data_IF_297580057968
#
_entry.id   IF_297580057968
#
_cell.length_a   1.000
_cell.length_b   1.000
_cell.length_c   1.000
_cell.angle_alpha   90.00
_cell.angle_beta   90.00
_cell.angle_gamma   90.00
#
_symmetry.space_group_name_H-M   'P 1'
#
loop_
_entity.id
_entity.type
_entity.pdbx_description
1 polymer ?
#
# COMPACT_ATOMS: atom_id res chain seq x y z
N UNK A 1 -54.86 -0.61 73.84
CA UNK A 1 -53.74 -0.75 73.45
C UNK A 1 -53.23 0.19 72.46
N UNK A 2 -52.61 1.06 73.28
CA UNK A 2 -52.07 2.17 72.24
C UNK A 2 -50.98 2.06 72.13
N UNK A 3 -50.59 2.47 70.39
CA UNK A 3 -49.47 2.84 69.64
C UNK A 3 -48.00 3.82 70.97
N UNK A 4 -47.12 3.55 70.45
CA UNK A 4 -46.48 4.23 69.74
C UNK A 4 -44.78 3.94 69.15
N UNK A 5 -44.45 4.59 68.41
CA UNK A 5 -43.26 4.72 67.55
C UNK A 5 -42.14 5.00 67.76
N UNK A 6 -40.93 4.73 68.01
CA UNK A 6 -39.65 5.26 67.62
C UNK A 6 -38.53 4.88 66.74
N UNK A 7 -37.63 5.54 66.40
CA UNK A 7 -36.94 6.11 64.89
C UNK A 7 -35.61 5.89 65.36
N UNK A 8 -34.69 5.75 64.10
CA UNK A 8 -33.16 6.31 64.05
C UNK A 8 -32.26 4.75 64.55
N UNK A 9 -31.00 5.04 63.56
CA UNK A 9 -30.36 5.43 62.70
C UNK A 9 -29.35 4.72 61.63
N UNK A 10 -29.16 5.57 60.68
CA UNK A 10 -27.71 5.63 59.70
C UNK A 10 -27.30 4.08 59.36
N UNK A 11 -26.90 3.68 58.43
CA UNK A 11 -25.78 3.27 57.67
C UNK A 11 -26.04 3.36 56.03
N UNK A 12 -25.41 4.05 55.26
CA UNK A 12 -24.53 3.84 53.68
C UNK A 12 -25.37 3.00 52.76
N UNK A 13 -25.82 3.86 51.85
CA UNK A 13 -26.02 3.01 50.72
C UNK A 13 -24.76 2.41 49.47
N UNK A 14 -25.03 1.07 49.19
CA UNK A 14 -24.30 1.00 48.41
C UNK A 14 -24.61 1.41 46.86
N UNK A 15 -23.42 1.34 46.64
CA UNK A 15 -23.83 1.76 44.35
C UNK A 15 -24.28 0.45 43.91
N UNK A 16 -25.04 0.41 42.80
CA UNK A 16 -25.12 -0.02 41.86
C UNK A 16 -25.64 0.40 40.32
N UNK A 17 -24.57 0.58 39.34
CA UNK A 17 -25.01 1.36 38.53
C UNK A 17 -25.21 0.06 37.12
N UNK A 18 -26.25 0.62 36.68
CA UNK A 18 -26.43 -0.20 35.72
C UNK A 18 -25.50 -0.09 34.04
N UNK A 19 -25.11 -0.91 33.29
CA UNK A 19 -25.01 -0.71 32.07
C UNK A 19 -25.43 0.16 31.15
N UNK A 20 -24.27 1.35 30.84
CA UNK A 20 -24.83 2.23 29.44
C UNK A 20 -24.30 1.55 28.19
N UNK A 21 -25.45 2.22 27.35
CA UNK A 21 -24.80 1.21 25.21
C UNK A 21 -23.79 1.83 25.54
N UNK A 22 -23.12 1.04 24.39
CA UNK A 22 -21.50 1.66 24.25
C UNK A 22 -22.07 2.04 22.88
N UNK A 23 -21.40 3.53 22.31
CA UNK A 23 -21.01 4.49 21.29
C UNK A 23 -20.27 3.93 20.56
N UNK A 24 -20.39 3.42 19.42
CA UNK A 24 -19.37 3.18 18.03
C UNK A 24 -18.55 4.49 17.15
N UNK A 25 -17.68 4.64 18.36
CA UNK A 25 -16.76 5.49 17.66
C UNK A 25 -16.11 5.34 16.43
N UNK A 26 -16.41 5.82 15.34
CA UNK A 26 -15.79 5.66 13.78
C UNK A 26 -14.34 6.67 14.20
N UNK A 27 -13.42 5.60 14.29
CA UNK A 27 -11.86 5.66 14.06
C UNK A 27 -11.41 6.13 12.93
N UNK A 28 -11.18 8.02 13.00
CA UNK A 28 -10.35 8.47 11.87
C UNK A 28 -9.03 8.03 11.73
N UNK A 29 -8.80 7.53 10.39
CA UNK A 29 -7.08 6.81 10.31
C UNK A 29 -6.83 7.74 9.63
N UNK A 30 -6.42 9.22 10.19
CA UNK A 30 -5.09 9.86 9.99
C UNK A 30 -4.23 8.62 9.96
N UNK A 31 -2.72 9.22 9.24
CA UNK A 31 -1.83 8.19 9.72
C UNK A 31 -0.90 8.90 10.67
N UNK A 32 -1.44 8.39 11.75
CA UNK A 32 -0.79 8.16 13.14
C UNK A 32 0.92 7.79 12.89
N UNK A 33 2.05 8.51 13.49
CA UNK A 33 3.04 8.32 13.21
C UNK A 33 3.02 7.10 14.13
N UNK A 34 2.40 6.52 14.90
CA UNK A 34 2.17 5.31 15.76
C UNK A 34 2.00 4.00 14.88
N UNK A 35 1.11 3.83 13.84
CA UNK A 35 0.41 3.49 13.03
C UNK A 35 0.94 3.30 12.10
N UNK A 36 2.18 4.09 11.55
CA UNK A 36 3.03 3.39 10.47
C UNK A 36 4.47 3.12 11.01
N UNK A 37 4.76 2.97 12.05
CA UNK A 37 5.77 2.33 12.84
C UNK A 37 5.85 1.04 13.26
N UNK A 38 4.18 0.99 13.16
CA UNK A 38 4.22 -0.32 13.70
C UNK A 38 3.93 -1.37 12.06
N UNK A 39 3.06 -0.74 11.26
CA UNK A 39 3.21 -1.02 10.61
C UNK A 39 4.52 -1.59 9.44
N UNK A 40 5.94 -0.88 9.65
CA UNK A 40 7.19 -1.53 9.14
C UNK A 40 7.35 -2.32 10.18
N UNK A 41 7.50 -2.19 11.50
CA UNK A 41 7.73 -3.14 12.41
C UNK A 41 7.04 -4.21 12.15
N UNK A 42 5.85 -4.86 11.76
CA UNK A 42 5.54 -5.74 11.29
C UNK A 42 5.69 -6.46 10.12
N UNK A 43 5.90 -5.42 9.30
CA UNK A 43 6.41 -5.99 8.17
C UNK A 43 7.92 -6.98 8.09
N UNK A 44 9.02 -6.01 9.06
CA UNK A 44 10.27 -6.72 9.45
C UNK A 44 10.76 -7.48 9.60
N UNK A 45 9.44 -7.97 11.05
CA UNK A 45 9.54 -9.38 11.42
C UNK A 45 8.44 -10.14 10.98
N UNK A 46 7.92 -10.06 9.54
CA UNK A 46 6.67 -11.14 8.93
C UNK A 46 7.67 -12.73 8.82
N UNK A 47 6.71 -13.52 8.89
CA UNK A 47 6.91 -14.88 8.50
C UNK A 47 5.58 -15.47 8.31
N UNK A 48 4.51 -14.58 7.54
CA UNK A 48 3.67 -14.95 7.22
C UNK A 48 3.62 -16.26 5.82
N UNK A 49 4.29 -16.33 4.86
CA UNK A 49 4.51 -17.53 3.93
C UNK A 49 6.49 -17.49 3.50
N UNK A 50 6.63 -18.69 3.15
CA UNK A 50 7.86 -19.06 3.15
C UNK A 50 8.62 -18.12 2.47
N UNK A 51 8.73 -16.99 1.53
CA UNK A 51 9.62 -16.06 1.24
C UNK A 51 10.79 -15.70 2.52
N UNK A 52 9.79 -15.56 3.90
CA UNK A 52 11.00 -15.01 4.90
C UNK A 52 11.85 -16.62 5.66
N UNK A 53 12.36 -17.32 4.74
CA UNK A 53 13.01 -17.83 4.97
C UNK A 53 14.24 -17.82 3.86
N UNK A 54 14.31 -17.20 2.77
CA UNK A 54 14.97 -17.07 1.75
C UNK A 54 15.53 -15.78 1.80
N UNK A 55 14.54 -15.12 1.89
CA UNK A 55 15.33 -13.27 2.50
C UNK A 55 16.75 -12.63 2.50
N UNK A 56 17.05 -11.63 2.81
CA UNK A 56 17.99 -11.48 2.96
C UNK A 56 17.46 -9.93 4.59
N UNK A 57 16.46 -8.98 3.41
CA UNK A 57 16.02 -8.10 4.21
C UNK A 57 14.27 -8.20 3.44
N UNK A 58 13.00 -7.61 4.32
CA UNK A 58 12.14 -7.52 3.79
C UNK A 58 12.12 -5.64 2.97
N UNK A 59 11.81 -5.61 2.04
CA UNK A 59 11.88 -4.35 1.42
C UNK A 59 10.07 -3.61 1.58
N UNK A 60 9.81 -3.15 2.43
CA UNK A 60 8.51 -2.40 3.18
C UNK A 60 8.15 -1.43 2.15
N UNK A 61 8.78 -0.46 1.60
CA UNK A 61 8.50 0.69 0.78
C UNK A 61 9.48 1.96 1.00
N UNK A 62 9.88 3.04 0.09
CA UNK A 62 10.50 4.29 0.15
C UNK A 62 9.54 5.03 -0.35
N UNK A 63 9.77 6.05 -0.17
CA UNK A 63 9.39 7.71 -0.35
C UNK A 63 8.42 8.47 0.52
N UNK A 64 8.02 9.74 -0.29
CA UNK A 64 6.95 10.63 0.33
C UNK A 64 5.88 9.84 1.33
N UNK A 65 5.33 9.51 2.87
CA UNK A 65 3.91 9.13 3.50
C UNK A 65 2.84 10.12 2.98
N UNK A 66 2.89 11.19 2.67
CA UNK A 66 1.65 12.53 2.33
C UNK A 66 1.61 12.15 0.56
N UNK A 67 2.69 11.14 0.13
CA UNK A 67 2.65 11.21 -1.62
C UNK A 67 1.19 11.29 -1.97
N UNK A 68 0.96 11.96 -3.40
CA UNK A 68 -0.05 12.18 -3.85
C UNK A 68 -0.18 10.71 -5.12
N UNK A 69 1.31 10.52 -5.48
CA UNK A 69 1.52 9.32 -6.11
C UNK A 69 1.87 8.13 -5.17
N UNK A 70 1.33 6.80 -5.63
CA UNK A 70 1.95 5.84 -4.84
C UNK A 70 2.01 4.89 -6.27
N UNK A 71 3.90 4.59 -6.57
CA UNK A 71 4.34 3.47 -7.47
C UNK A 71 4.34 1.89 -6.75
N UNK A 72 3.21 1.45 -7.82
CA UNK A 72 3.95 -0.55 -6.87
C UNK A 72 4.16 -1.00 -8.01
N UNK A 73 5.02 -2.09 -7.42
CA UNK A 73 5.77 -2.57 -8.42
C UNK A 73 5.49 -4.35 -8.05
N UNK A 74 5.90 -5.45 -8.41
CA UNK A 74 5.76 -6.79 -8.42
C UNK A 74 5.97 -7.34 -6.94
N UNK A 75 7.18 -7.05 -6.71
CA UNK A 75 8.11 -7.54 -5.60
C UNK A 75 9.84 -7.57 -5.71
N UNK A 76 10.70 -7.63 -4.59
CA UNK A 76 11.99 -6.95 -4.65
C UNK A 76 12.33 -7.89 -5.39
N UNK A 77 13.69 -7.45 -6.09
CA UNK A 77 14.70 -7.90 -6.74
C UNK A 77 16.15 -8.17 -5.89
N UNK A 78 16.80 -8.55 -6.21
CA UNK A 78 18.33 -9.08 -5.74
C UNK A 78 18.92 -7.78 -4.65
N UNK A 79 18.83 -7.01 -5.34
CA UNK A 79 19.95 -5.59 -5.19
C UNK A 79 18.40 -4.76 -4.04
N UNK A 80 17.33 -4.76 -4.42
CA UNK A 80 16.40 -4.77 -3.51
C UNK A 80 16.28 -5.52 -1.78
N UNK A 81 16.00 -6.59 -1.75
CA UNK A 81 16.47 -7.63 -0.97
C UNK A 81 17.88 -7.74 -0.11
N UNK A 82 18.68 -6.56 -0.85
CA UNK A 82 20.38 -6.71 -0.14
C UNK A 82 20.12 -5.34 0.47
N UNK A 83 19.34 -4.28 0.26
CA UNK A 83 19.33 -3.27 0.59
C UNK A 83 18.79 -3.05 1.35
N UNK A 84 17.46 -3.49 1.27
CA UNK A 84 15.95 -3.09 2.07
C UNK A 84 14.85 -2.28 1.29
N UNK A 85 15.32 -1.49 0.22
CA UNK A 85 14.95 -0.52 -0.34
C UNK A 85 13.90 -0.70 -1.65
N UNK A 86 13.15 -0.33 -2.04
CA UNK A 86 12.47 -0.72 -3.49
C UNK A 86 12.98 -0.07 -4.54
N UNK A 87 13.49 -1.14 -5.61
CA UNK A 87 13.59 -0.05 -7.26
C UNK A 87 15.22 0.42 -6.77
N UNK A 88 15.86 -0.25 -7.00
CA UNK A 88 17.74 -0.16 -6.82
C UNK A 88 18.58 -0.58 -7.48
N UNK A 89 17.86 -1.36 -7.72
CA UNK A 89 18.65 -1.97 -9.41
C UNK A 89 18.35 -1.24 -10.78
N UNK A 90 18.66 -2.05 -11.96
CA UNK A 90 18.58 -1.28 -13.03
C UNK A 90 17.01 -1.06 -13.17
N UNK A 91 16.53 -1.83 -13.19
CA UNK A 91 14.96 -1.60 -13.23
C UNK A 91 14.49 -0.52 -12.16
N UNK A 92 14.96 -0.10 -11.26
CA UNK A 92 15.27 1.33 -10.36
C UNK A 92 15.58 2.31 -11.14
N UNK A 93 16.66 2.50 -11.89
CA UNK A 93 17.28 3.34 -12.47
C UNK A 93 16.55 3.88 -13.57
N UNK A 94 16.07 2.99 -14.73
CA UNK A 94 14.63 2.99 -15.14
C UNK A 94 13.54 4.01 -14.46
N UNK A 95 13.39 3.28 -13.72
CA UNK A 95 12.02 3.89 -12.61
C UNK A 95 12.07 5.23 -12.41
N UNK A 96 13.70 5.51 -12.05
CA UNK A 96 13.51 7.28 -11.94
C UNK A 96 13.84 7.83 -13.04
N UNK A 97 14.25 7.47 -14.04
CA UNK A 97 14.05 8.23 -15.17
C UNK A 97 12.69 8.05 -15.69
N UNK A 98 11.97 7.83 -15.94
CA UNK A 98 10.19 7.74 -15.75
C UNK A 98 9.44 8.39 -15.28
N UNK A 99 9.84 8.18 -13.72
CA UNK A 99 9.16 9.80 -12.78
C UNK A 99 10.00 10.87 -13.44
N UNK A 100 10.89 10.99 -13.50
CA UNK A 100 11.53 12.80 -14.30
C UNK A 100 10.92 12.72 -15.48
N UNK A 101 10.91 12.27 -16.21
CA UNK A 101 10.00 12.71 -17.55
C UNK A 101 8.56 12.49 -17.24
N UNK A 102 7.82 12.83 -16.15
CA UNK A 102 6.46 13.05 -15.63
C UNK A 102 6.77 14.17 -14.51
N UNK A 103 8.06 15.05 -14.99
CA UNK A 103 8.56 16.11 -13.40
C UNK A 103 7.81 15.42 -12.03
N UNK A 104 8.39 13.96 -11.77
CA UNK A 104 8.56 13.58 -10.38
C UNK A 104 9.52 13.15 -10.07
N UNK A 105 10.08 13.32 -8.76
CA UNK A 105 11.05 12.72 -8.25
C UNK A 105 11.23 11.19 -7.42
N UNK A 106 11.67 10.70 -6.80
CA UNK A 106 11.55 9.72 -5.55
C UNK A 106 11.11 9.86 -4.50
N UNK A 107 11.27 11.29 -4.04
CA UNK A 107 11.16 11.59 -2.75
C UNK A 107 9.22 12.88 -2.79
N UNK A 108 9.00 12.72 -4.34
CA UNK A 108 7.62 13.18 -4.59
C UNK A 108 6.44 11.90 -4.49
N UNK A 109 7.07 10.61 -4.38
CA UNK A 109 5.96 9.57 -4.53
C UNK A 109 6.75 8.45 -3.28
N UNK A 110 5.68 7.53 -3.14
CA UNK A 110 5.37 6.13 -2.36
C UNK A 110 5.93 5.22 -2.95
N UNK A 111 7.18 4.35 -3.08
CA UNK A 111 7.35 3.48 -3.94
C UNK A 111 6.88 2.12 -2.85
N UNK A 112 6.45 1.22 -3.49
CA UNK A 112 6.16 -0.14 -2.90
C UNK A 112 6.11 -1.47 -3.88
N UNK A 113 5.79 -2.29 -3.25
CA UNK A 113 5.55 -3.64 -4.02
C UNK A 113 4.17 -4.50 -3.32
N UNK A 114 3.75 -5.37 -4.30
CA UNK A 114 2.57 -6.62 -3.85
C UNK A 114 3.01 -7.20 -2.71
N UNK A 115 4.53 -8.37 -3.34
CA UNK A 115 4.63 -8.69 -2.12
C UNK A 115 6.36 -7.76 -1.15
N UNK A 116 6.69 -7.74 0.15
CA UNK A 116 7.77 -7.49 0.78
C UNK A 116 8.94 -7.81 0.62
N UNK A 117 9.15 -9.44 0.09
CA UNK A 117 10.47 -10.28 0.40
C UNK A 117 10.52 -10.84 -1.16
N UNK A 118 11.85 -10.97 -1.81
CA UNK A 118 12.45 -11.37 -2.59
C UNK A 118 12.07 -12.78 -2.64
N UNK A 119 11.30 -13.53 -4.25
CA UNK A 119 11.12 -14.95 -4.37
C UNK A 119 12.17 -15.39 -4.95
N UNK A 120 12.45 -16.81 -4.66
CA UNK A 120 13.74 -17.25 -4.95
C UNK A 120 14.38 -17.24 -6.98
N UNK A 121 15.53 -16.55 -7.67
CA UNK A 121 15.76 -16.84 -8.47
C UNK A 121 14.82 -15.56 -9.49
N UNK A 122 14.19 -14.65 -8.26
CA UNK A 122 13.03 -13.40 -8.93
C UNK A 122 12.34 -14.19 -9.80
N UNK A 123 11.47 -15.26 -9.29
CA UNK A 123 10.56 -16.35 -9.78
C UNK A 123 9.35 -15.27 -9.88
N UNK A 124 8.05 -15.16 -10.45
CA UNK A 124 6.92 -14.33 -10.21
C UNK A 124 6.05 -15.12 -8.79
N UNK A 125 5.95 -14.09 -7.92
CA UNK A 125 5.20 -14.38 -6.81
C UNK A 125 4.28 -15.66 -7.21
N UNK A 126 4.27 -16.57 -5.88
CA UNK A 126 2.63 -17.11 -6.22
C UNK A 126 1.63 -16.21 -5.55
N UNK A 127 0.24 -17.28 -5.27
CA UNK A 127 -0.66 -16.94 -4.83
C UNK A 127 -1.00 -16.60 -3.34
N UNK A 128 -0.22 -17.72 -2.69
CA UNK A 128 -0.54 -18.24 -1.62
C UNK A 128 0.48 -16.43 -0.87
N UNK A 129 1.85 -16.89 -1.40
CA UNK A 129 2.37 -15.14 -1.09
C UNK A 129 2.23 -14.06 -1.19
N UNK A 130 1.35 -13.61 -2.61
CA UNK A 130 0.19 -12.79 -2.61
C UNK A 130 -0.64 -12.35 -1.50
N UNK A 131 -1.47 -13.65 -1.44
CA UNK A 131 -2.60 -13.04 -0.65
C UNK A 131 -2.31 -13.13 1.11
N UNK A 132 -0.50 -13.64 1.22
CA UNK A 132 -0.17 -13.33 2.75
C UNK A 132 0.63 -11.97 2.68
N UNK A 133 0.39 -11.01 1.88
CA UNK A 133 1.41 -9.87 1.80
C UNK A 133 0.78 -8.93 1.53
N UNK A 134 -0.78 -8.80 0.78
CA UNK A 134 -1.52 -7.88 0.22
C UNK A 134 -2.06 -7.22 1.18
N UNK A 135 -2.12 -7.56 2.37
CA UNK A 135 -2.95 -6.47 3.66
C UNK A 135 -1.66 -5.20 3.80
N UNK A 136 -0.62 -5.93 4.08
CA UNK A 136 0.90 -4.46 3.82
C UNK A 136 0.20 -3.55 2.87
N UNK A 137 0.42 -3.68 1.70
CA UNK A 137 -0.01 -2.74 0.62
C UNK A 137 -0.97 -2.14 0.92
N UNK A 138 -2.43 -2.73 1.54
CA UNK A 138 -3.24 -2.25 1.63
C UNK A 138 -3.41 -0.89 2.41
N UNK A 139 -2.52 -1.62 4.36
CA UNK A 139 -2.26 -0.92 5.32
C UNK A 139 -1.34 0.61 4.58
N UNK A 140 -0.62 0.27 3.95
CA UNK A 140 -0.02 1.56 3.62
C UNK A 140 -0.53 2.32 2.29
N UNK A 141 -1.51 2.34 1.37
CA UNK A 141 -2.50 2.66 0.79
C UNK A 141 -3.52 3.27 2.40
N UNK A 142 -4.12 2.97 2.43
CA UNK A 142 -4.46 3.54 3.53
C UNK A 142 -4.24 4.99 4.47
N UNK A 143 -3.15 4.53 5.39
CA UNK A 143 -2.25 5.42 5.95
C UNK A 143 -1.69 6.99 4.67
N UNK A 144 -1.41 6.57 3.56
CA UNK A 144 -0.95 7.37 2.43
C UNK A 144 -2.40 8.12 2.02
N UNK A 145 -3.28 7.53 1.66
CA UNK A 145 -4.07 7.80 1.04
C UNK A 145 -4.08 8.43 -0.91
N UNK A 146 -3.15 8.18 -1.29
CA UNK A 146 -2.85 8.52 -2.75
C UNK A 146 -3.55 8.90 -3.78
N UNK A 147 -3.71 10.42 -4.48
CA UNK A 147 -4.61 10.80 -5.80
C UNK A 147 -4.20 10.13 -6.71
N UNK A 148 -3.13 8.96 -7.29
CA UNK A 148 -2.75 8.30 -8.40
C UNK A 148 -2.26 7.02 -8.00
N UNK A 149 -1.98 5.78 -8.63
CA UNK A 149 -1.33 4.75 -8.27
C UNK A 149 -0.98 4.59 -9.69
N UNK A 150 0.57 4.44 -9.86
CA UNK A 150 0.86 3.92 -11.29
C UNK A 150 1.50 1.82 -10.67
N UNK A 151 0.52 1.03 -11.34
CA UNK A 151 0.93 -0.29 -11.71
C UNK A 151 1.80 -0.16 -12.35
N UNK A 152 2.88 -1.25 -12.41
CA UNK A 152 4.15 -1.16 -12.72
C UNK A 152 4.05 -2.81 -13.28
N UNK A 153 3.65 -3.36 -14.47
CA UNK A 153 3.79 -4.86 -14.69
C UNK A 153 2.63 -5.58 -14.23
N UNK A 154 2.35 -6.92 -14.61
CA UNK A 154 1.16 -8.13 -14.91
C UNK A 154 0.76 -8.13 -13.56
N UNK A 155 1.83 -8.51 -12.22
CA UNK A 155 1.06 -9.14 -11.16
C UNK A 155 0.84 -8.09 -10.31
N UNK A 156 1.72 -6.64 -10.56
CA UNK A 156 0.47 -5.25 -9.75
C UNK A 156 -0.42 -5.30 -10.07
N UNK A 157 -1.03 -5.02 -11.91
CA UNK A 157 -1.74 -4.29 -11.95
C UNK A 157 -2.94 -5.67 -11.51
N UNK A 158 -2.81 -6.75 -11.64
CA UNK A 158 -3.32 -7.94 -11.90
C UNK A 158 -4.16 -8.36 -10.05
N UNK A 159 -3.35 -8.11 -9.54
CA UNK A 159 -3.47 -7.74 -7.73
C UNK A 159 -4.17 -6.61 -7.23
N UNK A 160 -3.64 -5.46 -7.79
CA UNK A 160 -5.08 -4.46 -7.38
C UNK A 160 -6.31 -4.38 -7.75
N UNK A 161 -6.21 -4.66 -9.26
CA UNK A 161 -7.48 -5.27 -10.09
C UNK A 161 -8.43 -6.57 -9.49
N UNK A 162 -7.84 -7.39 -9.09
CA UNK A 162 -8.60 -8.43 -8.62
C UNK A 162 -8.80 -9.15 -9.91
N UNK A 163 -8.43 -9.65 -10.71
CA UNK A 163 -8.49 -9.59 -12.30
C UNK A 163 -7.04 -10.09 -13.39
N UNK A 164 -7.87 -11.53 -13.65
CA UNK A 164 -6.94 -12.54 -14.48
C UNK A 164 -6.77 -11.36 -15.85
N UNK A 165 -6.77 -10.27 -16.63
CA UNK A 165 -7.12 -10.22 -17.82
C UNK A 165 -5.62 -9.89 -18.18
N UNK A 166 -5.01 -9.70 -19.36
CA UNK A 166 -3.45 -9.69 -20.15
C UNK A 166 -3.38 -8.38 -19.60
N UNK A 167 -2.23 -7.63 -19.49
CA UNK A 167 -1.79 -6.39 -18.96
C UNK A 167 -1.76 -5.26 -20.58
N UNK A 168 -1.74 -5.78 -21.27
CA UNK A 168 -1.95 -5.10 -22.53
C UNK A 168 -3.92 -4.45 -22.57
N UNK A 169 -4.36 -5.07 -22.22
CA UNK A 169 -6.31 -4.75 -22.11
C UNK A 169 -6.60 -4.07 -20.62
N UNK A 170 -5.77 -4.02 -19.90
CA UNK A 170 -5.53 -3.13 -19.06
C UNK A 170 -5.15 -1.52 -19.33
N UNK A 171 -3.66 -1.59 -20.03
CA UNK A 171 -3.26 -0.15 -19.94
C UNK A 171 -4.20 0.67 -20.96
N UNK A 172 -3.58 1.86 -20.61
CA UNK A 172 -4.65 3.20 -21.68
C UNK A 172 -6.21 3.42 -21.19
N UNK A 173 -6.45 2.68 -19.89
CA UNK A 173 -7.65 2.82 -19.24
C UNK A 173 -7.65 3.29 -17.57
N UNK A 174 -8.22 4.42 -16.72
CA UNK A 174 -7.90 4.59 -15.46
C UNK A 174 -9.53 3.32 -14.30
N UNK A 175 -8.38 2.77 -13.91
CA UNK A 175 -9.38 2.06 -12.78
C UNK A 175 -9.34 2.31 -11.52
N UNK A 176 -9.75 1.66 -10.65
CA UNK A 176 -9.41 1.69 -9.12
C UNK A 176 -9.47 0.91 -8.19
N UNK A 177 -9.02 1.56 -7.54
CA UNK A 177 -7.96 0.69 -5.51
C UNK A 177 -8.60 1.25 -4.72
N UNK A 178 -9.48 0.78 -4.10
CA UNK A 178 -9.81 1.64 -3.13
C UNK A 178 -10.34 3.51 -2.86
N UNK A 179 -10.91 3.41 -4.40
CA UNK A 179 -11.42 4.85 -4.44
C UNK A 179 -10.18 5.49 -4.87
N UNK A 180 -8.55 5.37 -5.08
CA UNK A 180 -7.38 5.68 -6.01
C UNK A 180 -7.39 5.18 -7.29
N UNK A 181 -7.79 6.40 -8.39
CA UNK A 181 -7.24 5.76 -9.34
C UNK A 181 -6.12 5.62 -9.79
N UNK A 182 -6.40 4.07 -10.62
CA UNK A 182 -4.94 3.30 -10.95
C UNK A 182 -4.91 3.26 -12.63
N UNK A 183 -3.36 3.71 -13.03
CA UNK A 183 -3.07 3.75 -14.08
C UNK A 183 -2.03 2.53 -14.22
N UNK A 184 -1.90 1.76 -15.34
CA UNK A 184 -1.02 0.42 -15.66
C UNK A 184 0.06 0.79 -16.82
N UNK A 185 0.87 0.46 -16.40
CA UNK A 185 2.00 0.50 -17.37
C UNK A 185 3.43 -0.75 -17.10
N UNK A 186 3.89 -0.44 -18.44
CA UNK A 186 5.11 -1.76 -18.55
C UNK A 186 6.27 -1.96 -17.00
N UNK A 187 6.14 -2.92 -16.47
CA UNK A 187 7.53 -3.33 -15.55
C UNK A 187 8.72 -2.46 -16.32
N UNK A 188 9.76 -1.26 -15.52
CA UNK A 188 11.20 -1.22 -15.89
C UNK A 188 12.13 -1.98 -16.58
N UNK A 189 11.96 -3.42 -15.55
CA UNK A 189 12.29 -4.37 -16.07
C UNK A 189 12.36 -5.43 -17.28
N UNK A 190 10.80 -5.51 -17.55
CA UNK A 190 10.63 -5.61 -18.78
C UNK A 190 10.99 -4.43 -20.12
N UNK A 191 10.73 -3.46 -19.76
CA UNK A 191 11.47 -2.56 -20.89
C UNK A 191 13.18 -2.70 -21.25
N UNK A 192 13.71 -3.04 -19.89
CA UNK A 192 14.80 -2.76 -19.94
C UNK A 192 15.59 -4.26 -20.76
N UNK A 193 14.65 -5.63 -21.02
CA UNK A 193 14.52 -6.15 -22.20
C UNK A 193 14.44 -6.36 -23.41
N UNK A 194 12.90 -5.57 -23.76
CA UNK A 194 12.31 -5.53 -25.01
C UNK A 194 12.37 -3.50 -25.24
N UNK A 195 13.21 -2.88 -25.28
CA UNK A 195 13.53 -1.63 -25.45
C UNK A 195 12.30 -0.68 -26.32
N UNK A 196 12.22 -1.44 -27.34
CA UNK A 196 11.27 -0.71 -28.17
C UNK A 196 9.79 -0.43 -28.01
N UNK A 197 9.41 -1.46 -26.55
CA UNK A 197 8.38 -0.95 -25.91
C UNK A 197 8.27 0.48 -24.48
N UNK A 198 9.43 0.67 -24.68
CA UNK A 198 9.32 2.30 -24.12
C UNK A 198 9.08 3.37 -24.19
N UNK A 199 8.28 3.56 -25.58
CA UNK A 199 7.78 4.47 -26.38
C UNK A 199 5.86 4.07 -25.54
N UNK A 200 5.65 2.28 -25.49
CA UNK A 200 4.46 2.61 -24.77
C UNK A 200 4.22 2.73 -23.60
N UNK A 201 5.35 2.79 -22.85
CA UNK A 201 5.62 3.01 -21.14
C UNK A 201 5.08 4.53 -21.25
N UNK A 202 5.79 5.63 -22.19
CA UNK A 202 5.55 7.16 -22.21
C UNK A 202 4.14 7.34 -21.80
N UNK A 203 3.49 6.72 -23.44
CA UNK A 203 2.19 6.50 -23.38
C UNK A 203 1.44 6.63 -21.90
N UNK A 204 1.60 5.55 -21.09
CA UNK A 204 1.01 5.35 -19.87
C UNK A 204 1.57 6.76 -18.84
N UNK A 205 2.75 6.57 -18.86
CA UNK A 205 2.92 7.73 -18.53
C UNK A 205 2.41 9.06 -18.15
N UNK A 206 2.32 9.80 -19.57
CA UNK A 206 1.86 10.58 -20.10
C UNK A 206 0.15 10.73 -19.89
N UNK A 207 -0.62 9.59 -19.81
CA UNK A 207 -2.24 9.35 -19.79
C UNK A 207 -2.13 9.52 -18.26
N UNK A 208 -1.31 8.69 -17.38
CA UNK A 208 -1.25 8.66 -15.88
C UNK A 208 -1.94 10.66 -15.53
N UNK A 209 -0.33 11.44 -15.67
CA UNK A 209 -0.06 12.89 -15.60
C UNK A 209 -0.97 12.92 -15.88
N UNK A 210 -1.95 13.09 -17.08
CA UNK A 210 -2.91 13.63 -17.56
C UNK A 210 -4.44 13.39 -16.70
N UNK A 211 -4.67 12.31 -16.07
CA UNK A 211 -5.69 11.82 -15.16
C UNK A 211 -4.82 12.54 -14.07
N UNK A 212 -4.11 12.79 -13.31
CA UNK A 212 -3.91 13.33 -12.36
C UNK A 212 -4.39 14.78 -11.90
N UNK A 213 -3.54 15.31 -13.58
CA UNK A 213 -4.01 16.92 -13.41
C UNK A 213 -5.64 17.10 -13.60
N UNK A 214 -5.93 16.05 -14.19
CA UNK A 214 -7.94 16.47 -14.06
C UNK A 214 -8.37 16.11 -13.14
N UNK A 215 -7.93 15.22 -11.73
CA UNK A 215 -8.50 14.87 -10.62
C UNK A 215 -7.98 16.60 -9.58
N UNK A 216 -6.82 16.72 -9.33
CA UNK A 216 -6.42 18.54 -8.99
C UNK A 216 -7.53 19.56 -9.91
N UNK A 217 -7.62 19.81 -10.83
CA UNK A 217 -8.16 20.77 -11.30
C UNK A 217 -10.30 20.28 -10.95
N UNK A 218 -10.33 19.46 -10.65
CA UNK A 218 -11.82 18.90 -10.20
C UNK A 218 -11.87 19.47 -8.84
N UNK A 219 -11.40 19.76 -8.04
CA UNK A 219 -10.91 20.09 -6.36
C UNK A 219 -11.28 21.47 -6.33
#
# INVERSE_FOLDING_TARGET
>A
MGIDVWLSRTSIPAASESPTEAVIDHIDLAPSLDNWTLLEAEVANCQKCTLCTTRKNTVFGSGNQQADWMIVGEGPGQHEDEQGLPFVGNAGGLLTEMLRAISLTREDVFIANIIKCRPPNNRDPHADEIAHCSDYLYRQHQLIQPKMILALGRIAAQTLLKTNEPLAKLRGKVHTFNNSPVVVAYHPAYLLRFLPEKSKAWVDLSFALQTFTKLEGDL
#
